data_IF_687690524697
#
_entry.id   IF_687690524697
#
_cell.length_a   1.000
_cell.length_b   1.000
_cell.length_c   1.000
_cell.angle_alpha   90.00
_cell.angle_beta   90.00
_cell.angle_gamma   90.00
#
_symmetry.space_group_name_H-M   'P 1'
#
loop_
_entity.id
_entity.type
_entity.pdbx_description
1 polymer ?
#
# COMPACT_ATOMS: atom_id res chain seq x y z
N UNK A 1 -8.30 6.20 -1.24
CA UNK A 1 -7.77 7.08 0.06
C UNK A 1 -9.44 6.42 1.05
N UNK A 2 -8.67 6.71 1.87
CA UNK A 2 -10.10 6.30 3.17
C UNK A 2 -9.15 7.05 4.56
N UNK A 3 -10.18 7.54 5.58
CA UNK A 3 -10.15 7.81 6.99
C UNK A 3 -10.93 6.47 7.56
N UNK A 4 -10.35 5.77 8.88
CA UNK A 4 -11.03 5.80 10.17
C UNK A 4 -11.23 6.14 10.98
N UNK A 5 -12.38 5.74 11.76
CA UNK A 5 -12.90 7.00 12.65
C UNK A 5 -11.60 7.24 14.42
N UNK A 6 -10.42 6.89 14.42
CA UNK A 6 -9.61 7.32 15.08
C UNK A 6 -8.76 8.27 13.82
N UNK A 7 -9.13 8.80 12.59
CA UNK A 7 -8.36 9.63 11.95
C UNK A 7 -7.20 8.51 10.82
N UNK A 8 -6.97 7.96 11.33
CA UNK A 8 -5.61 7.07 10.31
C UNK A 8 -6.14 7.27 8.57
N UNK A 9 -4.59 7.66 8.27
CA UNK A 9 -5.30 7.12 6.27
C UNK A 9 -4.61 6.25 6.05
N UNK A 10 -6.05 5.74 5.03
CA UNK A 10 -5.41 4.49 4.14
C UNK A 10 -4.65 5.14 3.08
N UNK A 11 -4.09 4.68 2.16
CA UNK A 11 -3.82 5.35 0.49
C UNK A 11 -3.20 3.88 0.10
N UNK A 12 -3.52 3.56 -1.45
CA UNK A 12 -3.32 2.40 -1.95
C UNK A 12 -3.28 2.63 -3.61
N UNK A 13 -1.92 2.47 -4.20
CA UNK A 13 -2.10 2.87 -5.64
C UNK A 13 -1.02 1.53 -6.26
N UNK A 14 -0.58 1.64 -7.17
CA UNK A 14 0.75 0.32 -7.31
C UNK A 14 1.69 1.50 -7.89
N UNK A 15 2.87 0.43 -7.36
CA UNK A 15 4.37 0.83 -7.34
C UNK A 15 5.13 0.32 -8.39
N UNK A 16 6.45 0.77 -9.18
CA UNK A 16 7.22 0.25 -9.64
C UNK A 16 8.48 -0.20 -9.20
N UNK A 17 8.57 1.10 -8.09
CA UNK A 17 9.96 1.23 -7.32
C UNK A 17 9.89 -0.49 -6.04
N UNK A 18 11.40 -0.60 -6.19
CA UNK A 18 11.74 -2.17 -5.61
C UNK A 18 11.87 -1.50 -4.31
N UNK A 19 12.33 -0.43 -3.83
CA UNK A 19 12.24 0.14 -2.66
C UNK A 19 11.05 0.87 -2.13
N UNK A 20 10.18 0.66 -2.20
CA UNK A 20 9.26 1.80 -1.59
C UNK A 20 8.92 1.14 -0.29
N UNK A 21 8.67 1.93 0.74
CA UNK A 21 8.35 1.59 1.97
C UNK A 21 7.60 0.98 2.54
N UNK A 22 8.05 0.10 3.42
CA UNK A 22 7.54 -1.20 3.91
C UNK A 22 7.61 -1.06 5.33
N UNK A 23 6.87 -1.48 6.29
CA UNK A 23 6.94 -1.71 7.65
C UNK A 23 7.67 -3.32 7.76
N UNK A 24 7.95 -3.32 9.26
CA UNK A 24 8.52 -4.72 9.79
C UNK A 24 7.40 -5.44 9.15
N UNK A 25 6.12 -5.42 9.47
CA UNK A 25 5.01 -6.22 9.74
C UNK A 25 4.34 -6.81 8.34
N UNK A 26 4.73 -6.05 7.38
CA UNK A 26 4.27 -6.02 5.98
C UNK A 26 3.65 -7.61 5.66
N UNK A 27 2.57 -7.76 4.54
CA UNK A 27 2.32 -9.23 4.29
C UNK A 27 3.30 -9.40 2.98
N UNK A 28 3.78 -8.46 2.72
CA UNK A 28 5.19 -8.89 1.59
C UNK A 28 5.80 -7.71 1.52
N UNK A 29 7.20 -7.66 1.79
CA UNK A 29 8.30 -6.55 2.12
C UNK A 29 8.82 -6.50 0.87
N UNK A 30 8.65 -6.96 -0.10
CA UNK A 30 9.14 -6.70 -1.63
C UNK A 30 8.04 -6.87 -3.15
N UNK A 31 8.37 -6.22 -4.05
CA UNK A 31 7.52 -6.15 -5.09
C UNK A 31 7.80 -7.22 -6.10
N UNK A 32 7.15 -8.45 -6.29
CA UNK A 32 7.15 -9.45 -6.67
C UNK A 32 7.01 -9.44 -8.26
N UNK A 33 6.44 -8.50 -8.96
CA UNK A 33 6.24 -8.20 -10.31
C UNK A 33 6.98 -7.59 -10.69
N UNK A 34 6.18 -6.56 -11.87
CA UNK A 34 6.62 -5.43 -12.96
C UNK A 34 6.19 -4.39 -12.05
N UNK A 35 4.71 -4.48 -11.77
CA UNK A 35 4.44 -3.11 -10.62
C UNK A 35 3.42 -4.14 -9.64
N UNK A 36 3.72 -3.67 -8.13
CA UNK A 36 2.49 -4.33 -7.56
C UNK A 36 2.05 -3.08 -7.13
N UNK A 37 0.57 -3.33 -6.64
CA UNK A 37 0.07 -2.58 -5.40
C UNK A 37 0.57 -2.35 -4.63
N UNK A 38 0.92 -1.11 -3.41
CA UNK A 38 1.00 -0.50 -2.28
C UNK A 38 -0.24 -0.50 -1.59
N UNK A 39 -0.28 -1.12 -0.46
CA UNK A 39 -1.49 -0.33 0.82
C UNK A 39 -0.65 0.35 2.00
N UNK A 40 -0.62 1.17 2.43
CA UNK A 40 -0.15 1.93 3.32
C UNK A 40 -1.22 2.66 4.19
N UNK A 41 -0.77 2.82 5.67
CA UNK A 41 -1.75 3.48 6.87
C UNK A 41 -0.73 4.37 7.40
N UNK A 42 -1.12 5.62 7.65
CA UNK A 42 -0.56 7.12 8.42
C UNK A 42 -1.34 7.08 9.41
N UNK A 43 -0.97 7.74 10.70
CA UNK A 43 -1.27 7.88 11.73
C UNK A 43 -2.05 9.54 10.91
N UNK A 44 -2.73 9.84 12.33
CA UNK A 44 -2.96 11.26 12.07
C UNK A 44 -2.31 12.29 11.82
N UNK A 45 -0.81 12.08 12.67
CA UNK A 45 0.56 12.89 12.25
C UNK A 45 0.98 12.50 11.20
N UNK A 46 0.58 12.44 10.09
CA UNK A 46 0.95 11.41 8.91
C UNK A 46 2.60 10.70 9.28
N UNK A 47 2.71 9.82 10.39
CA UNK A 47 3.78 8.97 10.49
C UNK A 47 2.91 7.75 9.46
N UNK A 48 4.21 6.71 9.18
CA UNK A 48 3.91 5.50 8.34
C UNK A 48 4.04 4.69 9.37
N UNK A 49 2.21 4.35 9.78
CA UNK A 49 1.98 3.16 10.48
C UNK A 49 2.12 1.65 10.07
N UNK A 50 1.86 1.33 8.82
CA UNK A 50 2.18 0.31 7.92
C UNK A 50 2.02 0.34 6.44
N UNK A 51 3.05 -0.37 6.15
CA UNK A 51 2.90 -0.22 4.48
C UNK A 51 3.31 -1.84 3.96
N UNK A 52 2.52 -2.65 3.19
CA UNK A 52 2.89 -3.19 2.13
C UNK A 52 2.87 -3.50 0.64
N UNK A 53 3.58 -4.12 -0.39
CA UNK A 53 2.95 -4.62 -0.93
C UNK A 53 1.83 -5.54 -1.22
N UNK A 54 1.18 -5.83 -2.56
CA UNK A 54 0.19 -6.73 -2.38
C UNK A 54 0.56 -7.15 -4.08
N UNK A 55 0.12 -8.26 -4.67
CA UNK A 55 0.91 -8.51 -6.08
C UNK A 55 0.94 -9.99 -6.40
N UNK A 56 0.96 -10.35 -7.61
CA UNK A 56 1.80 -12.11 -7.56
C UNK A 56 3.06 -11.27 -8.46
N UNK A 57 3.19 -12.41 -9.74
CA UNK A 57 4.87 -11.94 -10.46
C UNK A 57 4.63 -11.49 -11.85
N UNK A 58 3.48 -10.91 -11.99
CA UNK A 58 2.90 -9.99 -13.10
C UNK A 58 2.88 -8.79 -12.84
N UNK A 59 1.97 -8.06 -13.57
CA UNK A 59 1.58 -6.54 -13.55
C UNK A 59 0.56 -6.74 -12.74
N UNK A 60 0.34 -5.84 -11.50
CA UNK A 60 -0.41 -5.62 -10.66
C UNK A 60 -1.09 -4.12 -11.19
N UNK A 61 -1.76 -4.10 -11.25
CA UNK A 61 -2.79 -2.57 -11.35
C UNK A 61 -3.46 -2.04 -10.69
N UNK A 62 -4.28 -0.76 -9.88
CA UNK A 62 -5.17 -0.22 -9.05
C UNK A 62 -6.47 -0.04 -10.43
N UNK A 63 -7.55 -1.00 -10.93
CA UNK A 63 -8.92 -0.43 -11.80
C UNK A 63 -9.59 -0.19 -11.08
N UNK A 64 -10.37 1.08 -10.67
CA UNK A 64 -11.41 1.50 -10.08
C UNK A 64 -11.66 0.83 -8.55
N UNK A 65 -10.86 1.60 -8.10
CA UNK A 65 -11.56 1.62 -6.41
C UNK A 65 -13.06 2.73 -5.93
N UNK A 66 -13.89 1.90 -6.03
CA UNK A 66 -15.52 2.03 -5.35
C UNK A 66 -15.37 1.00 -4.62
N UNK A 67 -14.71 1.52 -3.87
CA UNK A 67 -15.16 1.31 -1.80
C UNK A 67 -16.45 1.06 -1.48
N UNK A 68 -17.44 0.50 -2.33
CA UNK A 68 -18.34 0.62 -1.41
C UNK A 68 -18.38 0.05 0.27
#
# INVERSE_FOLDING_TARGET
MSIDYAGNIYTTGYTYSDDFPVTFDAISSYKRGATDIFLSKFTPELILDYSTYLGGSGQDLLFNHILR
#
